data_IF_200880646360
#
_entry.id   IF_200880646360
#
_cell.length_a   1.000
_cell.length_b   1.000
_cell.length_c   1.000
_cell.angle_alpha   90.00
_cell.angle_beta   90.00
_cell.angle_gamma   90.00
#
_symmetry.space_group_name_H-M   'P 1'
#
loop_
_entity.id
_entity.type
_entity.pdbx_description
1 polymer ?
#
# COMPACT_ATOMS: atom_id res chain seq x y z
N UNK A 1 -15.61 -9.23 -6.52
CA UNK A 1 -14.79 -8.92 -4.94
C UNK A 1 -15.50 -7.30 -4.59
N UNK A 2 -15.69 -6.48 -4.04
CA UNK A 2 -15.65 -5.66 -3.61
C UNK A 2 -14.70 -4.60 -3.76
N UNK A 3 -14.49 -3.22 -3.29
CA UNK A 3 -13.20 -2.78 -3.47
C UNK A 3 -13.23 -2.75 -1.34
N UNK A 4 -14.26 -2.86 -0.87
CA UNK A 4 -13.98 -3.07 0.64
C UNK A 4 -13.59 -4.29 1.25
N UNK A 5 -13.82 -4.99 0.21
CA UNK A 5 -12.65 -6.73 0.48
C UNK A 5 -11.74 -6.90 -0.16
N UNK A 6 -11.27 -5.96 -0.62
CA UNK A 6 -9.59 -5.80 -1.05
C UNK A 6 -9.11 -5.17 -0.24
N UNK A 7 -9.78 -4.10 0.17
CA UNK A 7 -9.04 -3.08 1.38
C UNK A 7 -8.67 -4.08 2.34
N UNK A 8 -9.60 -4.89 2.77
CA UNK A 8 -9.91 -5.81 4.20
C UNK A 8 -8.68 -7.09 3.96
N UNK A 9 -8.41 -7.00 2.72
CA UNK A 9 -7.06 -8.39 2.25
C UNK A 9 -5.89 -7.73 2.56
N UNK A 10 -5.55 -6.48 2.07
CA UNK A 10 -4.68 -5.69 1.76
C UNK A 10 -4.20 -5.53 3.89
N UNK A 11 -5.01 -5.25 4.52
CA UNK A 11 -5.11 -4.62 5.72
C UNK A 11 -4.51 -6.23 6.50
N UNK A 12 -4.90 -7.49 6.36
CA UNK A 12 -4.98 -8.65 6.96
C UNK A 12 -3.50 -9.20 6.14
N UNK A 13 -2.67 -8.93 4.59
CA UNK A 13 -1.60 -8.89 4.73
C UNK A 13 -0.58 -8.44 5.17
N UNK A 14 -0.51 -7.14 5.85
CA UNK A 14 0.14 -6.16 6.12
C UNK A 14 0.10 -6.32 7.75
N UNK A 15 -0.68 -6.74 8.35
CA UNK A 15 -1.14 -6.90 9.82
C UNK A 15 -0.52 -8.59 9.89
N UNK A 16 -0.51 -9.10 9.02
CA UNK A 16 -0.05 -10.92 9.29
C UNK A 16 1.47 -11.05 9.12
N UNK A 17 2.03 -9.97 8.46
CA UNK A 17 3.56 -9.92 7.75
C UNK A 17 4.53 -10.00 8.84
N UNK A 18 5.14 -10.93 9.24
CA UNK A 18 6.60 -11.12 10.43
C UNK A 18 7.45 -9.92 10.61
N UNK A 19 7.58 -9.12 9.35
CA UNK A 19 8.97 -7.92 9.30
C UNK A 19 8.17 -6.74 9.50
N UNK A 20 6.78 -6.47 9.31
CA UNK A 20 6.00 -5.94 9.87
C UNK A 20 6.24 -5.10 11.53
N UNK A 21 6.69 -3.91 11.97
CA UNK A 21 7.28 -3.42 13.09
C UNK A 21 5.76 -2.91 13.16
N UNK A 22 4.98 -1.81 12.33
CA UNK A 22 3.75 -0.98 12.65
C UNK A 22 3.44 -0.73 11.40
N UNK A 23 2.18 -0.60 11.25
CA UNK A 23 0.95 0.03 9.71
C UNK A 23 0.05 1.44 9.91
N UNK A 24 0.21 2.24 9.41
CA UNK A 24 -0.92 2.78 9.29
C UNK A 24 -1.70 2.61 8.03
N UNK A 25 -2.99 2.10 7.89
CA UNK A 25 -3.65 2.39 6.42
C UNK A 25 -4.70 2.90 6.44
N UNK A 26 -4.95 4.20 5.36
CA UNK A 26 -5.88 4.36 4.94
C UNK A 26 -6.54 4.34 3.58
N UNK A 27 -8.14 3.88 3.70
CA UNK A 27 -8.31 3.76 2.30
C UNK A 27 -10.01 4.65 2.42
N UNK A 28 -9.97 4.73 0.77
CA UNK A 28 -10.85 5.74 0.21
C UNK A 28 -11.65 5.23 -0.87
N UNK A 29 -13.10 4.32 -0.69
CA UNK A 29 -13.93 4.14 -1.50
C UNK A 29 -14.02 5.52 -2.27
N UNK A 30 -13.89 4.60 -3.93
CA UNK A 30 -14.23 5.95 -4.90
C UNK A 30 -15.69 5.49 -5.56
N UNK A 31 -15.84 3.75 -5.72
CA UNK A 31 -16.88 2.90 -6.09
C UNK A 31 -16.83 1.54 -5.73
N UNK A 32 -17.52 1.04 -6.12
CA UNK A 32 -18.01 -0.67 -5.95
C UNK A 32 -16.87 -1.24 -5.87
N UNK A 33 -15.93 -1.02 -7.45
CA UNK A 33 -14.68 -1.93 -7.52
C UNK A 33 -13.54 -0.73 -7.42
N UNK A 34 -13.19 0.81 -7.30
CA UNK A 34 -12.79 1.84 -7.55
C UNK A 34 -12.08 1.96 -5.66
N UNK A 35 -11.00 2.34 -5.51
CA UNK A 35 -10.31 3.03 -4.40
C UNK A 35 -9.16 3.62 -4.33
N UNK A 36 -8.81 4.39 -3.16
CA UNK A 36 -7.94 4.97 -3.20
C UNK A 36 -7.02 4.08 -1.87
N UNK A 37 -5.52 3.93 -1.85
CA UNK A 37 -5.01 2.71 -0.73
C UNK A 37 -3.67 4.19 -0.38
N UNK A 38 -3.23 4.35 0.90
CA UNK A 38 -2.33 5.40 1.65
C UNK A 38 -1.59 4.30 2.77
N UNK A 39 -0.61 3.84 2.73
CA UNK A 39 -0.05 3.58 3.73
C UNK A 39 1.38 3.52 3.75
N UNK A 40 1.83 3.26 5.42
CA UNK A 40 3.06 4.04 5.85
C UNK A 40 3.66 2.58 6.48
N UNK A 41 4.33 1.70 6.19
CA UNK A 41 4.38 0.63 6.52
C UNK A 41 6.15 0.59 7.11
N UNK A 42 6.14 0.48 8.63
CA UNK A 42 7.61 0.51 9.64
C UNK A 42 7.95 -1.09 9.48
N UNK A 43 8.86 -1.20 9.10
CA UNK A 43 9.74 -2.63 9.14
C UNK A 43 10.42 -2.57 10.31
N UNK A 44 11.17 -4.06 11.27
CA UNK A 44 11.44 -4.25 12.11
C UNK A 44 12.71 -3.65 11.67
N UNK A 45 13.83 -3.58 10.62
CA UNK A 45 15.24 -2.92 10.51
C UNK A 45 14.94 -1.55 10.50
N UNK A 46 13.88 -0.91 10.54
CA UNK A 46 13.52 0.74 10.71
C UNK A 46 13.68 1.41 8.95
N UNK A 47 13.63 0.73 8.26
CA UNK A 47 13.13 0.98 6.78
C UNK A 47 11.54 1.19 7.01
N UNK A 48 10.83 2.47 5.96
CA UNK A 48 9.72 2.29 6.23
C UNK A 48 9.46 2.66 4.61
N UNK A 49 8.33 1.86 4.16
CA UNK A 49 7.53 2.13 2.91
C UNK A 49 6.47 2.92 3.14
N UNK A 50 6.16 3.59 2.13
CA UNK A 50 5.03 4.42 1.56
C UNK A 50 4.51 3.86 0.50
N UNK A 51 3.03 3.52 0.64
CA UNK A 51 2.65 3.23 -0.75
C UNK A 51 1.20 4.32 -0.94
N UNK A 52 1.21 4.60 -2.02
CA UNK A 52 -0.11 5.19 -2.67
C UNK A 52 -0.31 4.76 -3.96
N UNK A 53 -1.94 4.09 -4.07
CA UNK A 53 -2.70 3.49 -4.92
C UNK A 53 -3.44 3.53 -5.43
N UNK A 54 -4.05 4.00 -6.67
CA UNK A 54 -5.62 3.98 -7.06
C UNK A 54 -5.71 2.87 -7.86
N UNK A 55 -6.59 1.97 -7.61
CA UNK A 55 -7.05 0.38 -7.94
C UNK A 55 -8.21 0.34 -8.42
N UNK A 56 -8.25 -0.73 -9.46
CA UNK A 56 -9.61 -0.96 -9.95
C UNK A 56 -9.49 -2.69 -10.00
N UNK A 57 -10.57 -3.07 -9.35
CA UNK A 57 -10.27 -4.46 -9.13
C UNK A 57 -11.67 -5.02 -9.58
N UNK A 58 -12.42 -4.43 -10.47
CA UNK A 58 -13.51 -4.81 -11.55
C UNK A 58 -13.76 -6.32 -12.51
N UNK A 59 -12.67 -6.56 -12.71
CA UNK A 59 -11.93 -8.04 -13.45
C UNK A 59 -10.83 -8.41 -13.03
N UNK A 60 -9.70 -7.87 -13.08
CA UNK A 60 -8.89 -7.63 -12.49
C UNK A 60 -8.12 -6.47 -11.81
N UNK A 61 -6.85 -6.84 -10.74
CA UNK A 61 -6.60 -5.97 -9.54
C UNK A 61 -5.51 -4.86 -10.82
N UNK A 62 -6.05 -3.95 -11.12
CA UNK A 62 -5.44 -3.20 -12.22
C UNK A 62 -5.08 -1.21 -11.14
N UNK A 63 -3.78 -1.46 -10.84
CA UNK A 63 -3.22 -0.38 -10.21
C UNK A 63 -2.95 1.10 -11.40
N UNK A 64 -4.19 1.77 -11.00
CA UNK A 64 -4.46 2.62 -12.31
C UNK A 64 -3.35 4.05 -12.45
N UNK A 65 -2.87 4.19 -10.90
CA UNK A 65 -1.99 4.93 -10.72
C UNK A 65 -1.32 4.73 -9.09
N UNK A 66 -0.23 4.47 -9.61
CA UNK A 66 0.56 4.41 -7.78
C UNK A 66 2.19 5.03 -7.94
N UNK A 67 2.35 5.07 -6.46
CA UNK A 67 3.68 5.52 -6.19
C UNK A 67 3.91 4.70 -4.58
N UNK A 68 5.18 4.38 -4.72
CA UNK A 68 6.39 3.46 -3.47
C UNK A 68 6.80 4.03 -3.18
N UNK A 69 7.67 4.51 -1.95
CA UNK A 69 8.75 5.24 -1.47
C UNK A 69 9.16 4.46 -0.68
N UNK A 70 10.33 3.58 -0.79
CA UNK A 70 11.10 2.99 0.34
C UNK A 70 12.00 3.68 0.98
N UNK A 71 12.21 4.03 2.31
CA UNK A 71 13.43 4.44 2.64
C UNK A 71 13.75 3.56 4.15
N UNK A 72 15.44 3.34 4.03
CA UNK A 72 16.06 2.75 4.52
C UNK A 72 16.71 4.20 5.63
N UNK A 73 16.84 4.08 7.13
CA UNK A 73 17.85 4.76 7.72
C UNK A 73 18.66 4.57 7.37
N UNK A 74 19.37 4.04 6.80
CA UNK A 74 20.92 3.97 6.48
C UNK A 74 21.28 4.42 4.77
N UNK A 75 20.35 4.21 3.86
CA UNK A 75 20.23 4.84 2.42
C UNK A 75 19.89 6.06 2.11
N UNK A 76 20.35 6.66 1.82
CA UNK A 76 19.92 8.60 1.30
C UNK A 76 18.76 7.70 0.19
N UNK A 77 17.70 8.16 -0.13
CA UNK A 77 16.36 8.46 -0.55
C UNK A 77 17.15 7.36 -1.97
N UNK A 78 16.49 6.62 -2.38
CA UNK A 78 16.39 5.80 -3.77
C UNK A 78 14.81 5.75 -4.12
N UNK A 79 14.32 7.09 -4.83
CA UNK A 79 13.02 6.93 -5.24
C UNK A 79 12.39 6.24 -6.42
N UNK A 80 11.81 5.78 -6.78
CA UNK A 80 12.10 4.36 -7.81
C UNK A 80 10.51 5.44 -8.46
N UNK A 81 10.62 6.38 -9.26
CA UNK A 81 9.30 6.25 -9.97
C UNK A 81 9.33 5.88 -11.15
N UNK A 82 8.17 4.73 -11.48
CA UNK A 82 8.05 4.00 -12.12
C UNK A 82 6.95 5.19 -13.17
N UNK A 83 7.61 5.77 -14.46
CA UNK A 83 6.73 6.52 -15.29
C UNK A 83 5.97 5.59 -16.05
#
# INVERSE_FOLDING_TARGET
MLIEDYFQQIQTIIATCSVVQFFTLDCEKRDSYEGFIRAEIKFIDNSVLHIREFVNIETIINRNIYAYQYMNKYLSKINYTFR
#
